data_IF_713127003885
#
_entry.id   IF_713127003885
#
_cell.length_a   1.000
_cell.length_b   1.000
_cell.length_c   1.000
_cell.angle_alpha   90.00
_cell.angle_beta   90.00
_cell.angle_gamma   90.00
#
_symmetry.space_group_name_H-M   'P 1'
#
loop_
_entity.id
_entity.type
_entity.pdbx_description
1 polymer ?
#
# COMPACT_ATOMS: atom_id res chain seq x y z
N UNK A 1 -6.59 -13.90 5.22
CA UNK A 1 -5.31 -14.76 5.69
C UNK A 1 -4.11 -14.42 5.40
N UNK A 2 -3.17 -14.99 6.37
CA UNK A 2 -2.00 -14.59 6.03
C UNK A 2 -1.37 -14.96 3.91
N UNK A 3 -1.08 -14.19 3.55
CA UNK A 3 -0.58 -13.74 2.41
C UNK A 3 -1.89 -13.04 1.34
N UNK A 4 -3.20 -12.67 2.07
CA UNK A 4 -3.96 -11.98 1.22
C UNK A 4 -3.63 -10.80 0.91
N UNK A 5 -4.07 -10.20 -0.37
CA UNK A 5 -4.16 -8.54 -1.01
C UNK A 5 -5.97 -8.22 -0.64
N UNK A 6 -6.28 -7.75 0.04
CA UNK A 6 -7.54 -7.13 0.60
C UNK A 6 -7.79 -5.46 -0.39
N UNK A 7 -8.40 -5.37 -1.06
CA UNK A 7 -8.61 -3.97 -1.76
C UNK A 7 -9.83 -3.52 -1.41
N UNK A 8 -9.50 -2.03 -0.84
CA UNK A 8 -10.57 -0.86 -0.40
C UNK A 8 -10.49 -0.03 -0.98
N UNK A 9 -11.96 0.19 -1.73
CA UNK A 9 -12.62 1.38 -2.74
C UNK A 9 -13.77 1.67 -2.26
N UNK A 10 -14.13 2.63 -2.86
CA UNK A 10 -15.62 3.43 -2.28
C UNK A 10 -15.35 4.91 -3.42
N UNK A 11 -16.79 5.11 -2.92
CA UNK A 11 -17.24 6.89 -3.00
C UNK A 11 -15.83 7.69 -2.18
N UNK A 12 -15.98 8.53 -3.33
CA UNK A 12 -14.75 10.24 -2.78
C UNK A 12 -15.49 10.10 -1.59
N UNK A 13 -14.09 10.46 -0.57
CA UNK A 13 -14.63 11.08 0.73
C UNK A 13 -15.39 9.43 2.04
N UNK A 14 -15.56 8.17 1.79
CA UNK A 14 -16.35 7.32 2.36
C UNK A 14 -15.61 6.94 3.84
N UNK A 15 -14.06 6.97 3.63
CA UNK A 15 -13.67 7.16 4.81
C UNK A 15 -12.79 6.16 5.14
N UNK A 16 -11.95 5.69 3.85
CA UNK A 16 -11.14 4.61 3.34
C UNK A 16 -9.61 5.03 3.78
N UNK A 17 -9.32 5.72 3.86
CA UNK A 17 -8.15 6.43 4.89
C UNK A 17 -8.49 6.48 6.07
N UNK A 18 -9.64 7.02 6.94
CA UNK A 18 -9.59 6.78 7.41
C UNK A 18 -9.69 4.65 8.70
N UNK A 19 -10.45 4.34 7.51
CA UNK A 19 -10.38 3.03 7.77
C UNK A 19 -8.79 2.57 8.05
N UNK A 20 -7.74 2.83 7.05
CA UNK A 20 -6.83 1.97 7.30
C UNK A 20 -5.77 2.73 8.75
N UNK A 21 -5.72 4.43 9.18
CA UNK A 21 -5.57 4.81 10.09
C UNK A 21 -6.65 4.22 11.79
N UNK A 22 -7.82 3.63 11.38
CA UNK A 22 -8.25 2.82 12.61
C UNK A 22 -7.22 1.73 13.19
N UNK A 23 -6.68 1.26 12.09
CA UNK A 23 -5.63 -0.06 12.44
C UNK A 23 -4.20 0.55 13.22
N UNK A 24 -3.91 1.66 13.06
CA UNK A 24 -2.79 1.97 14.05
C UNK A 24 -3.68 2.99 15.23
N UNK A 25 -4.74 2.58 15.10
CA UNK A 25 -5.32 3.13 16.39
C UNK A 25 -5.31 4.52 16.43
N UNK A 26 -5.05 5.86 15.76
CA UNK A 26 -4.93 7.07 15.26
C UNK A 26 -6.25 7.65 15.46
N UNK A 27 -7.34 7.04 15.25
CA UNK A 27 -9.01 7.28 15.63
C UNK A 27 -9.89 6.36 16.23
N UNK A 28 -10.60 6.67 17.39
CA UNK A 28 -11.44 5.40 18.03
C UNK A 28 -12.35 5.21 17.67
N UNK A 29 -12.40 3.69 17.83
CA UNK A 29 -13.68 2.58 17.17
C UNK A 29 -14.44 2.10 18.32
N UNK A 30 -15.74 1.13 17.78
CA UNK A 30 -16.38 0.86 18.67
C UNK A 30 -16.21 -0.57 18.31
N UNK A 31 -16.23 -2.08 19.19
CA UNK A 31 -16.01 -3.23 18.99
C UNK A 31 -14.68 -3.57 19.01
N UNK A 32 -14.44 -4.41 18.10
CA UNK A 32 -13.36 -5.72 18.30
C UNK A 32 -12.31 -5.52 17.29
N UNK A 33 -11.08 -5.21 16.95
CA UNK A 33 -10.35 -5.24 15.99
C UNK A 33 -9.35 -6.54 16.60
N UNK A 34 -8.77 -7.53 15.65
CA UNK A 34 -7.76 -7.88 16.11
C UNK A 34 -6.84 -8.07 14.72
N UNK A 35 -5.54 -8.08 15.54
CA UNK A 35 -4.25 -8.52 14.34
C UNK A 35 -3.51 -9.62 14.92
N UNK A 36 -3.47 -10.44 14.16
CA UNK A 36 -2.92 -11.64 14.26
C UNK A 36 -3.02 -12.24 15.97
N UNK A 37 -4.29 -12.43 16.32
CA UNK A 37 -5.12 -13.09 17.08
C UNK A 37 -4.69 -11.83 18.60
N UNK A 38 -4.17 -10.89 18.69
CA UNK A 38 -4.23 -9.55 19.77
C UNK A 38 -5.24 -8.83 19.27
N UNK A 39 -5.84 -8.59 20.33
CA UNK A 39 -7.37 -7.36 20.28
C UNK A 39 -6.23 -5.97 20.74
N UNK A 40 -6.95 -5.42 19.87
CA UNK A 40 -5.97 -4.01 19.47
C UNK A 40 -6.05 -2.87 21.05
N UNK A 41 -7.33 -2.37 21.38
CA UNK A 41 -7.60 -2.04 22.87
C UNK A 41 -7.05 -2.80 24.08
N UNK A 42 -6.39 -3.81 24.20
CA UNK A 42 -5.83 -4.25 25.27
C UNK A 42 -4.18 -4.18 25.11
N UNK A 43 -3.73 -3.40 24.31
CA UNK A 43 -2.32 -3.79 23.90
C UNK A 43 -1.71 -2.46 24.33
N UNK A 44 -0.34 -2.00 24.93
CA UNK A 44 0.09 -0.91 24.59
C UNK A 44 0.89 -0.47 23.24
N UNK A 45 1.17 1.02 22.93
CA UNK A 45 1.49 1.11 21.70
C UNK A 45 2.81 0.73 21.29
N UNK A 46 3.46 0.71 21.94
CA UNK A 46 4.36 -0.30 21.85
C UNK A 46 4.29 -1.86 21.04
N UNK A 47 3.41 -3.00 21.58
CA UNK A 47 2.89 -3.92 21.04
C UNK A 47 2.26 -3.26 19.38
N UNK A 48 1.21 -2.21 19.73
CA UNK A 48 0.28 -2.01 18.58
C UNK A 48 1.21 -1.39 17.13
N UNK A 49 1.98 -0.54 17.76
CA UNK A 49 3.44 -0.14 16.84
C UNK A 49 3.85 -1.59 15.96
N UNK A 50 4.04 -3.01 16.35
CA UNK A 50 4.66 -4.38 15.89
C UNK A 50 3.38 -5.06 15.42
N UNK A 51 2.09 -4.53 15.01
CA UNK A 51 1.55 -5.11 14.58
C UNK A 51 0.94 -5.06 13.06
N UNK A 52 0.98 -3.53 12.71
CA UNK A 52 0.54 -2.64 11.34
C UNK A 52 1.68 -1.79 10.87
N UNK A 53 1.66 -1.59 9.95
CA UNK A 53 2.75 -0.75 9.22
C UNK A 53 1.81 -0.15 7.92
N UNK A 54 2.23 1.26 7.96
CA UNK A 54 1.00 1.85 6.88
C UNK A 54 1.77 3.24 6.25
N UNK A 55 1.32 3.38 4.88
CA UNK A 55 1.89 3.64 3.61
C UNK A 55 1.14 4.43 3.55
N UNK A 56 0.82 5.85 3.86
CA UNK A 56 0.30 7.12 2.97
C UNK A 56 0.66 7.55 1.73
N UNK A 57 -0.89 8.56 1.31
CA UNK A 57 -0.68 9.14 0.03
C UNK A 57 0.15 9.80 0.11
N UNK A 58 1.19 10.49 1.01
CA UNK A 58 1.82 11.81 0.18
C UNK A 58 3.51 11.21 1.58
N UNK A 59 4.16 10.36 1.24
CA UNK A 59 5.00 9.81 2.12
C UNK A 59 6.48 10.65 2.15
N UNK A 60 6.68 10.92 3.73
CA UNK A 60 7.56 11.87 4.17
C UNK A 60 8.83 11.07 3.60
N UNK A 61 10.06 11.55 3.77
CA UNK A 61 11.71 11.39 3.20
C UNK A 61 12.43 11.88 4.08
N UNK A 62 13.30 11.24 5.05
CA UNK A 62 14.13 11.48 5.76
C UNK A 62 14.94 12.27 4.83
N UNK A 63 15.89 13.12 5.35
CA UNK A 63 17.30 13.93 4.57
C UNK A 63 18.11 12.98 5.21
N UNK A 64 18.36 11.90 4.62
CA UNK A 64 19.17 10.57 4.31
C UNK A 64 19.92 10.20 3.29
N UNK A 65 20.77 9.24 3.20
CA UNK A 65 20.75 8.21 1.95
C UNK A 65 19.00 7.30 1.73
N UNK A 66 19.18 7.07 0.56
CA UNK A 66 17.79 5.89 0.08
C UNK A 66 18.25 4.73 0.67
N UNK A 67 19.27 4.30 0.77
CA UNK A 67 19.57 2.77 2.53
C UNK A 67 18.81 3.71 3.29
N UNK A 68 19.62 4.37 3.85
CA UNK A 68 19.17 4.60 5.62
C UNK A 68 17.09 5.04 5.31
N UNK A 69 16.84 5.36 4.44
CA UNK A 69 15.83 5.68 4.36
C UNK A 69 14.74 4.24 4.14
N UNK A 70 15.06 3.47 3.81
CA UNK A 70 14.98 2.12 3.40
C UNK A 70 14.68 0.75 4.95
N UNK A 71 16.16 1.42 5.43
CA UNK A 71 16.40 0.55 6.84
C UNK A 71 16.17 1.05 8.11
N UNK A 72 16.25 2.58 8.44
CA UNK A 72 15.80 3.00 9.42
C UNK A 72 16.15 2.07 10.57
N UNK A 73 17.94 1.55 10.53
CA UNK A 73 18.27 0.93 11.35
C UNK A 73 18.29 -0.81 11.32
N UNK A 74 17.29 -0.75 10.52
CA UNK A 74 17.45 -2.35 10.61
C UNK A 74 18.24 -3.21 9.75
N UNK A 75 18.82 -4.54 9.45
CA UNK A 75 19.63 -5.00 8.81
C UNK A 75 19.35 -6.02 7.35
N UNK A 76 18.40 -5.46 6.35
CA UNK A 76 18.08 -6.32 5.35
C UNK A 76 18.63 -6.13 3.73
N UNK A 77 18.59 -6.77 2.97
CA UNK A 77 18.88 -6.41 1.56
C UNK A 77 18.04 -5.42 0.97
N UNK A 78 18.21 -4.34 0.58
CA UNK A 78 18.12 -3.05 0.41
C UNK A 78 17.75 -3.28 -1.32
N UNK A 79 19.26 -4.09 -2.03
CA UNK A 79 18.64 -4.27 -4.11
C UNK A 79 17.67 -4.80 -3.65
N UNK A 80 17.34 -6.04 -3.14
CA UNK A 80 15.96 -6.92 -3.13
C UNK A 80 15.30 -6.17 -2.91
N UNK A 81 15.40 -5.20 -1.98
CA UNK A 81 13.72 -4.00 -1.60
C UNK A 81 13.83 -3.41 -3.07
N UNK A 82 14.79 -2.57 -3.12
CA UNK A 82 14.23 -1.59 -4.57
C UNK A 82 14.34 -2.33 -6.03
N UNK A 83 14.27 -3.51 -6.01
CA UNK A 83 14.11 -4.43 -7.34
C UNK A 83 12.67 -4.93 -7.13
N UNK A 84 11.93 -5.25 -5.85
CA UNK A 84 10.33 -4.99 -5.72
C UNK A 84 9.55 -4.17 -5.82
N UNK A 85 10.33 -2.84 -5.74
CA UNK A 85 9.68 -1.99 -6.12
C UNK A 85 9.82 -1.49 -7.45
N UNK A 86 10.24 -1.75 -7.90
CA UNK A 86 10.70 -1.45 -9.26
C UNK A 86 11.64 -0.01 -9.47
N UNK A 87 12.39 0.04 -8.68
CA UNK A 87 13.42 1.66 -8.20
C UNK A 87 15.00 1.32 -8.37
N UNK A 88 15.65 -0.37 -9.11
CA UNK A 88 16.82 -0.79 -8.57
C UNK A 88 17.44 -0.29 -10.12
N UNK A 89 16.98 -0.27 -10.70
CA UNK A 89 17.45 0.43 -12.49
C UNK A 89 17.88 2.05 -11.77
N UNK A 90 17.14 3.00 -11.30
CA UNK A 90 17.53 4.04 -11.20
C UNK A 90 17.85 4.42 -10.40
N UNK A 91 18.20 4.13 -9.37
CA UNK A 91 19.59 4.11 -7.83
C UNK A 91 20.23 3.80 -8.47
N UNK A 92 21.16 2.12 -9.69
CA UNK A 92 21.67 1.97 -9.70
C UNK A 92 22.48 3.33 -10.72
N UNK A 93 21.92 3.86 -11.58
CA UNK A 93 22.55 4.80 -12.51
C UNK A 93 22.79 6.08 -11.50
N UNK A 94 22.28 6.19 -10.23
CA UNK A 94 22.70 7.59 -9.38
C UNK A 94 24.37 7.21 -8.71
N UNK A 95 24.69 8.50 -9.04
CA UNK A 95 26.16 8.38 -8.56
C UNK A 95 26.86 7.83 -7.52
N UNK A 96 25.87 8.06 -6.80
CA UNK A 96 26.52 7.15 -5.52
C UNK A 96 25.54 6.10 -5.14
N UNK A 97 24.70 5.13 -6.14
CA UNK A 97 23.55 4.69 -5.83
C UNK A 97 23.00 4.37 -4.98
N UNK A 98 22.58 3.41 -4.06
CA UNK A 98 21.52 3.70 -2.80
C UNK A 98 22.69 4.03 -1.55
N UNK A 99 23.61 4.70 -2.05
CA UNK A 99 23.79 5.77 -1.01
C UNK A 99 24.26 7.48 -1.23
N UNK A 100 23.18 7.54 -2.06
CA UNK A 100 22.31 8.62 -2.72
C UNK A 100 22.08 9.91 -1.47
N UNK A 101 22.19 10.28 -1.04
CA UNK A 101 21.49 11.09 0.02
C UNK A 101 20.66 12.04 -0.70
N UNK A 102 19.32 11.99 -0.06
CA UNK A 102 17.67 12.21 -0.43
C UNK A 102 17.17 13.04 0.40
N UNK A 103 16.08 14.00 -0.19
CA UNK A 103 14.90 14.98 0.69
C UNK A 103 15.32 16.28 0.71
N UNK A 104 15.49 17.03 1.67
CA UNK A 104 15.07 18.71 1.67
C UNK A 104 16.69 18.94 1.28
N UNK A 105 17.39 18.64 1.46
CA UNK A 105 18.98 18.88 1.29
C UNK A 105 19.89 17.97 0.43
N UNK A 106 19.50 16.85 -0.24
CA UNK A 106 19.67 16.08 -1.25
C UNK A 106 19.32 16.21 -2.32
N UNK A 107 19.45 14.83 -3.53
CA UNK A 107 18.63 14.78 -4.39
C UNK A 107 17.42 14.59 -4.32
N UNK A 108 16.65 15.70 -5.16
CA UNK A 108 15.12 15.91 -5.77
C UNK A 108 14.79 14.69 -6.20
N UNK A 109 13.98 13.48 -5.51
CA UNK A 109 12.86 12.42 -6.26
C UNK A 109 11.44 13.40 -6.44
N UNK A 110 11.80 12.71 -8.17
CA UNK A 110 10.32 12.83 -8.42
C UNK A 110 8.76 11.74 -7.67
N UNK A 111 7.92 12.07 -7.92
CA UNK A 111 6.71 11.86 -6.40
C UNK A 111 7.02 10.36 -7.02
N UNK A 112 6.64 9.49 -7.88
CA UNK A 112 6.52 8.34 -8.25
C UNK A 112 7.82 7.46 -7.65
N UNK A 113 9.20 8.25 -7.43
CA UNK A 113 10.66 7.93 -6.86
C UNK A 113 10.17 7.93 -5.33
N UNK A 114 9.81 8.69 -5.03
CA UNK A 114 9.61 8.97 -3.49
C UNK A 114 8.47 7.58 -3.05
N UNK A 115 7.50 7.68 -4.08
CA UNK A 115 6.45 6.47 -3.43
C UNK A 115 7.16 5.39 -3.60
N UNK A 116 7.99 5.24 -4.79
CA UNK A 116 8.48 3.93 -4.13
C UNK A 116 9.47 3.39 -3.06
N UNK A 117 10.47 4.67 -2.89
CA UNK A 117 11.06 4.27 -1.96
C UNK A 117 10.46 4.30 -0.25
N UNK A 118 9.66 4.87 -0.29
CA UNK A 118 8.58 5.09 0.74
C UNK A 118 7.60 3.44 1.21
N UNK A 119 7.66 2.62 -0.39
CA UNK A 119 7.20 1.17 -0.57
C UNK A 119 8.42 0.67 -0.10
N UNK A 120 9.01 0.81 -0.45
CA UNK A 120 10.41 -0.12 0.14
C UNK A 120 11.01 -0.02 1.37
N UNK A 121 10.81 0.72 1.92
CA UNK A 121 11.16 0.85 3.73
C UNK A 121 9.47 0.53 4.28
N UNK A 122 8.47 0.35 4.32
CA UNK A 122 7.35 -0.54 4.22
C UNK A 122 7.61 -1.77 3.81
N UNK A 123 7.85 -2.42 3.32
CA UNK A 123 8.06 -3.87 3.21
C UNK A 123 9.64 -4.30 4.00
N UNK A 124 10.78 -2.76 4.28
CA UNK A 124 11.41 -3.93 4.80
C UNK A 124 11.24 -3.98 6.18
N UNK A 125 10.24 -3.14 7.14
CA UNK A 125 9.76 -2.91 8.14
C UNK A 125 8.39 -3.88 7.93
N UNK A 126 8.74 -5.05 7.97
CA UNK A 126 7.50 -5.82 7.42
C UNK A 126 6.61 -6.17 8.99
N UNK A 127 5.22 -6.48 8.89
CA UNK A 127 4.01 -6.44 10.30
C UNK A 127 2.91 -7.35 9.38
N UNK A 128 2.32 -8.32 10.92
CA UNK A 128 1.28 -8.95 10.35
C UNK A 128 0.32 -8.19 9.19
N UNK A 129 0.04 -6.48 9.50
CA UNK A 129 -1.09 -5.90 8.79
C UNK A 129 -0.38 -4.93 7.79
N UNK A 130 -0.12 -5.09 6.54
CA UNK A 130 0.35 -3.93 5.89
C UNK A 130 -0.93 -3.19 5.39
N UNK A 131 -0.69 -2.07 5.76
CA UNK A 131 -1.97 -0.89 4.84
C UNK A 131 -1.27 0.32 3.84
N UNK A 132 -1.59 0.17 2.69
CA UNK A 132 -0.92 0.53 1.68
C UNK A 132 -2.68 1.59 1.04
N UNK A 133 -2.01 3.05 1.17
CA UNK A 133 -3.10 3.71 0.93
C UNK A 133 -2.70 4.60 -0.43
N UNK A 134 -2.96 4.36 -1.55
CA UNK A 134 -3.42 4.57 -3.06
C UNK A 134 -1.69 4.76 -2.93
N UNK A 135 -1.00 3.64 -3.22
CA UNK A 135 0.62 3.57 -3.22
C UNK A 135 1.10 3.62 -4.71
N UNK A 136 0.04 3.76 -5.75
CA UNK A 136 0.57 3.81 -7.13
C UNK A 136 0.12 5.30 -7.81
N UNK A 137 -0.22 5.65 -6.62
CA UNK A 137 -1.11 7.29 -7.50
C UNK A 137 0.25 8.11 -8.27
N UNK A 138 0.96 7.93 -8.25
CA UNK A 138 1.95 8.53 -8.80
C UNK A 138 2.56 7.81 -9.67
N UNK A 139 2.78 6.74 -10.14
CA UNK A 139 3.13 5.83 -11.43
C UNK A 139 2.03 5.63 -12.32
N UNK A 140 2.67 4.58 -13.44
CA UNK A 140 2.44 4.64 -14.36
C UNK A 140 2.02 3.01 -14.05
N UNK A 141 0.70 2.54 -15.45
CA UNK A 141 0.04 1.41 -15.54
C UNK A 141 0.77 -0.06 -15.39
N UNK A 142 1.98 0.08 -15.90
CA UNK A 142 3.11 -0.92 -16.37
C UNK A 142 3.83 -1.27 -15.08
N UNK A 143 4.51 0.03 -14.58
CA UNK A 143 5.60 -0.32 -12.99
C UNK A 143 4.53 -0.40 -11.98
N UNK A 144 3.41 -0.03 -12.09
CA UNK A 144 2.23 -0.45 -10.89
C UNK A 144 1.87 -2.23 -11.23
N UNK A 145 1.59 -2.36 -12.17
CA UNK A 145 1.27 -4.27 -12.35
C UNK A 145 2.61 -5.21 -11.48
N UNK A 146 3.95 -4.24 -12.64
CA UNK A 146 5.31 -5.32 -11.82
C UNK A 146 5.56 -4.80 -10.13
N UNK A 147 5.08 -3.98 -9.75
CA UNK A 147 5.01 -3.71 -8.10
C UNK A 147 4.18 -4.53 -7.69
N UNK A 148 2.82 -4.51 -8.06
CA UNK A 148 1.51 -5.13 -7.54
C UNK A 148 1.86 -7.25 -7.76
N UNK A 149 2.40 -7.76 -8.52
CA UNK A 149 2.88 -9.05 -8.61
C UNK A 149 4.40 -9.39 -7.95
N UNK A 150 5.17 -8.10 -7.39
CA UNK A 150 6.30 -8.51 -6.82
C UNK A 150 5.47 -8.18 -5.15
N UNK A 151 4.50 -7.34 -4.88
CA UNK A 151 4.07 -7.22 -3.37
C UNK A 151 3.50 -8.55 -3.14
N UNK A 152 2.79 -9.53 -3.83
CA UNK A 152 2.25 -10.90 -3.81
C UNK A 152 3.35 -11.84 -3.27
N UNK A 153 4.50 -12.20 -3.57
CA UNK A 153 5.57 -12.58 -3.28
C UNK A 153 6.35 -12.65 -1.60
N UNK A 154 6.31 -10.71 -1.98
CA UNK A 154 7.19 -10.15 -0.45
C UNK A 154 6.00 -10.52 0.64
N UNK A 155 4.91 -10.28 0.66
CA UNK A 155 3.84 -10.93 1.25
C UNK A 155 3.21 -11.96 2.13
N UNK A 156 3.58 -12.74 1.64
CA UNK A 156 3.52 -13.97 1.71
C UNK A 156 2.94 -14.59 3.13
N UNK A 157 3.66 -13.34 4.50
CA UNK A 157 3.29 -13.80 5.81
C UNK A 157 2.81 -12.48 6.37
N UNK A 158 2.31 -11.89 5.71
CA UNK A 158 0.57 -10.70 5.96
C UNK A 158 0.04 -10.57 5.88
N UNK A 159 -0.93 -9.78 5.74
CA UNK A 159 -1.79 -9.74 5.00
C UNK A 159 -2.10 -7.91 4.62
N UNK A 160 -2.16 -7.94 3.28
CA UNK A 160 -2.43 -6.40 3.04
C UNK A 160 -3.64 -5.57 2.65
N UNK A 161 -3.56 -4.70 2.87
CA UNK A 161 -4.74 -3.88 2.72
C UNK A 161 -4.65 -2.77 1.91
N UNK A 162 -5.23 -3.23 0.57
CA UNK A 162 -4.68 -1.93 -0.32
C UNK A 162 -5.54 -0.71 -0.84
N UNK A 163 -5.86 0.46 -0.54
CA UNK A 163 -6.20 1.26 -0.49
C UNK A 163 -6.76 1.63 -1.72
N UNK A 164 -7.64 1.77 -3.05
CA UNK A 164 -7.12 2.40 -4.14
C UNK A 164 -8.45 2.86 -5.22
N UNK A 165 -8.25 3.64 -5.98
CA UNK A 165 -9.06 4.43 -6.88
C UNK A 165 -9.29 3.40 -7.94
N UNK A 166 -7.74 2.96 -8.33
CA UNK A 166 -7.44 2.12 -9.75
C UNK A 166 -8.05 0.63 -9.37
N UNK A 167 -9.22 0.42 -10.25
CA UNK A 167 -9.93 -0.65 -9.76
C UNK A 167 -8.79 -1.77 -10.91
N UNK A 168 -8.58 -1.66 -11.50
CA UNK A 168 -7.91 -2.55 -12.82
C UNK A 168 -6.85 -3.65 -12.11
N UNK A 169 -6.63 -4.23 -11.40
CA UNK A 169 -5.74 -4.81 -10.29
C UNK A 169 -6.64 -5.28 -9.10
N UNK A 170 -8.00 -5.01 -9.17
CA UNK A 170 -8.54 -5.66 -8.31
C UNK A 170 -9.94 -6.88 -8.37
N UNK A 171 -9.07 -7.47 -9.55
CA UNK A 171 -9.72 -8.67 -10.00
C UNK A 171 -8.70 -9.76 -9.67
N UNK A 172 -7.67 -9.33 -9.46
CA UNK A 172 -6.10 -10.69 -9.01
C UNK A 172 -6.21 -10.50 -7.50
N UNK A 173 -7.24 -9.36 -6.70
CA UNK A 173 -6.82 -9.73 -5.22
C UNK A 173 -7.87 -11.00 -4.43
N UNK A 174 -7.71 -11.34 -3.42
CA UNK A 174 -8.04 -12.13 -2.63
C UNK A 174 -9.44 -11.70 -2.27
N UNK A 175 -10.05 -10.48 -1.89
CA UNK A 175 -11.03 -9.72 -1.67
C UNK A 175 -11.16 -8.40 -1.83
N UNK A 176 -12.49 -7.95 -1.91
CA UNK A 176 -12.73 -6.39 -2.42
C UNK A 176 -13.44 -6.09 -1.37
N UNK A 177 -13.53 -4.93 -0.77
CA UNK A 177 -13.99 -4.50 0.29
C UNK A 177 -14.79 -3.08 -0.60
N UNK A 178 -16.12 -3.04 -0.78
CA UNK A 178 -16.29 -1.49 -1.11
C UNK A 178 -17.07 -0.59 0.10
N UNK A 179 -16.74 0.48 0.31
CA UNK A 179 -17.38 1.35 1.37
C UNK A 179 -17.98 2.74 0.82
N UNK A 180 -19.47 2.61 1.09
CA UNK A 180 -20.18 3.96 0.72
C UNK A 180 -21.15 3.79 2.04
N UNK A 181 -20.95 5.38 2.26
CA UNK A 181 -22.25 5.57 3.18
C UNK A 181 -22.35 5.06 4.51
N UNK A 182 -21.23 4.86 5.11
CA UNK A 182 -21.12 3.87 6.07
C UNK A 182 -21.56 2.59 6.31
N UNK A 183 -21.78 1.96 5.18
CA UNK A 183 -21.77 0.66 5.00
C UNK A 183 -20.70 0.12 4.21
N UNK A 184 -20.59 -1.38 3.84
CA UNK A 184 -19.60 -2.29 3.74
C UNK A 184 -20.22 -3.23 2.79
N UNK A 185 -19.62 -3.70 2.25
CA UNK A 185 -19.76 -4.71 0.69
C UNK A 185 -18.72 -5.39 0.48
N UNK A 186 -18.31 -6.46 1.18
CA UNK A 186 -16.90 -7.62 0.95
C UNK A 186 -17.31 -8.87 0.29
N UNK A 187 -16.33 -9.28 -0.24
CA UNK A 187 -16.45 -10.25 -1.48
C UNK A 187 -14.96 -10.67 -2.37
N UNK A 188 -15.28 -11.71 -3.14
CA UNK A 188 -14.27 -11.61 -4.26
C UNK A 188 -14.83 -10.55 -4.91
N UNK A 189 -14.10 -10.00 -6.56
CA UNK A 189 -13.93 -8.99 -7.19
C UNK A 189 -15.53 -9.46 -7.99
N UNK A 190 -15.76 -10.78 -8.62
CA UNK A 190 -17.12 -11.29 -8.82
C UNK A 190 -18.20 -11.16 -7.97
N UNK A 191 -18.31 -11.45 -6.84
CA UNK A 191 -18.95 -11.22 -5.75
C UNK A 191 -19.68 -9.77 -6.01
N UNK A 192 -18.74 -8.99 -5.91
CA UNK A 192 -18.82 -7.56 -5.61
C UNK A 192 -19.29 -6.81 -6.69
N UNK A 193 -18.84 -7.13 -8.02
CA UNK A 193 -19.69 -6.81 -9.37
C UNK A 193 -20.83 -6.97 -9.29
N UNK A 194 -21.30 -8.35 -9.00
CA UNK A 194 -23.21 -8.85 -9.06
C UNK A 194 -24.02 -7.88 -8.08
N UNK A 195 -23.37 -7.40 -6.64
CA UNK A 195 -23.76 -7.13 -5.42
C UNK A 195 -23.82 -5.70 -5.39
N UNK A 196 -23.07 -4.97 -5.84
CA UNK A 196 -22.95 -3.81 -5.56
C UNK A 196 -22.93 -3.10 -6.92
N UNK A 197 -24.01 -2.31 -7.66
CA UNK A 197 -24.18 -1.59 -9.41
C UNK A 197 -22.95 -0.85 -9.06
N UNK A 198 -22.71 0.18 -8.16
CA UNK A 198 -21.58 1.42 -8.23
C UNK A 198 -20.61 1.14 -8.45
N UNK A 199 -19.98 -0.43 -7.47
CA UNK A 199 -18.88 -0.82 -8.18
C UNK A 199 -18.63 -1.03 -9.48
N UNK A 200 -19.38 -1.72 -10.14
CA UNK A 200 -19.48 -2.29 -11.38
C UNK A 200 -19.60 -1.39 -12.29
N UNK A 201 -20.09 0.13 -12.14
CA UNK A 201 -20.32 1.02 -12.90
C UNK A 201 -18.52 1.85 -13.21
N UNK A 202 -18.41 2.03 -12.03
CA UNK A 202 -16.77 2.70 -12.26
C UNK A 202 -15.67 1.38 -12.29
N UNK A 203 -16.07 0.55 -12.21
CA UNK A 203 -14.99 -0.61 -12.78
C UNK A 203 -14.75 -0.71 -14.15
N UNK A 204 -16.42 -0.86 -15.10
CA UNK A 204 -16.11 -0.92 -16.37
C UNK A 204 -16.00 0.97 -16.91
N UNK A 205 -16.41 1.85 -16.38
CA UNK A 205 -15.73 2.79 -16.78
C UNK A 205 -13.95 2.92 -17.04
N UNK A 206 -13.37 2.60 -15.64
CA UNK A 206 -11.93 2.84 -16.10
C UNK A 206 -11.45 1.48 -16.90
N UNK A 207 -12.23 0.28 -17.05
CA UNK A 207 -11.96 -0.77 -18.13
C UNK A 207 -11.88 -0.10 -19.97
N UNK A 208 -13.28 0.47 -20.00
CA UNK A 208 -13.69 1.35 -21.35
C UNK A 208 -12.84 2.54 -21.50
N UNK A 209 -12.06 3.13 -20.64
CA UNK A 209 -11.38 4.36 -20.77
C UNK A 209 -10.05 3.81 -21.16
N UNK A 210 -9.39 2.73 -20.92
CA UNK A 210 -7.98 2.35 -21.32
C UNK A 210 -7.91 1.63 -22.37
N UNK A 211 -8.92 1.51 -23.51
CA UNK A 211 -9.10 1.10 -24.96
C UNK A 211 -9.04 2.54 -25.67
N UNK A 212 -9.36 3.19 -25.42
CA UNK A 212 -8.65 4.72 -26.29
C UNK A 212 -7.31 5.42 -26.33
N UNK A 213 -6.92 4.39 -25.77
CA UNK A 213 -5.09 5.54 -25.36
C UNK A 213 -3.90 4.16 -26.05
N UNK A 214 -4.47 3.23 -27.02
CA UNK A 214 -3.72 2.09 -27.15
C UNK A 214 -3.10 2.95 -28.87
#
# INVERSE_FOLDING_TARGET
>A
EKGDIIGVTGSVACGKSTLGKVFLCEYPYKGSIKIAGNELSELDDAKKAGLAAYLGHDPELFNDTIRNNILMGDDEDVAKLLKAVCFDKEVNDMENGQDTYVGNTGVRLSGGQAQRLALARTLCHKKPLIILDDPFSALDKDTEREIFANLKEYTKDCIVILISHRLYLFPQMDKVIWLENGKTIAGTHDEIMNKCPQYAVLYNEQKGGASDEE
#
